data_IF_133875305564
#
_entry.id   IF_133875305564
#
_cell.length_a   1.000
_cell.length_b   1.000
_cell.length_c   1.000
_cell.angle_alpha   90.00
_cell.angle_beta   90.00
_cell.angle_gamma   90.00
#
_symmetry.space_group_name_H-M   'P 1'
#
loop_
_entity.id
_entity.type
_entity.pdbx_description
1 polymer ?
#
# COMPACT_ATOMS: atom_id res chain seq x y z
N UNK A 1 13.30 10.16 22.18
CA UNK A 1 13.72 9.00 21.96
C UNK A 1 12.42 8.61 20.76
N UNK A 2 13.21 9.01 19.53
CA UNK A 2 13.36 8.72 18.24
C UNK A 2 13.72 7.40 17.81
N UNK A 3 12.25 6.24 17.62
CA UNK A 3 12.21 5.38 17.05
C UNK A 3 13.25 5.26 15.92
N UNK A 4 13.98 4.57 15.36
CA UNK A 4 14.68 4.32 14.16
C UNK A 4 12.82 3.75 12.96
N UNK A 5 12.95 4.89 12.24
CA UNK A 5 11.99 4.46 11.48
C UNK A 5 12.28 3.03 10.96
N UNK A 6 11.04 1.80 10.54
CA UNK A 6 11.19 0.43 10.43
C UNK A 6 11.78 0.78 8.83
N UNK A 7 13.25 -0.55 9.37
CA UNK A 7 13.56 -0.50 7.27
C UNK A 7 12.59 -1.54 7.08
N UNK A 8 11.87 -1.00 6.55
CA UNK A 8 10.58 -1.29 5.15
C UNK A 8 11.46 -2.26 4.33
N UNK A 9 12.44 -3.48 4.68
CA UNK A 9 12.90 -3.99 3.81
C UNK A 9 12.68 -4.12 2.06
N UNK A 10 11.93 -3.30 1.05
CA UNK A 10 11.36 -3.19 0.25
C UNK A 10 12.05 -4.46 -1.35
N UNK A 11 13.39 -4.17 -0.78
CA UNK A 11 14.83 -4.44 -1.65
C UNK A 11 14.78 -5.55 -2.66
N UNK A 12 13.95 -6.98 -2.55
CA UNK A 12 14.11 -7.30 -3.28
C UNK A 12 13.35 -8.04 -4.31
N UNK A 13 12.13 -7.12 -4.93
CA UNK A 13 11.03 -8.37 -5.74
C UNK A 13 10.39 -6.72 -6.30
N UNK A 14 10.88 -6.10 -7.05
CA UNK A 14 10.32 -4.71 -7.57
C UNK A 14 8.99 -4.15 -6.40
N UNK A 15 9.18 -2.52 -6.28
CA UNK A 15 7.72 -2.00 -5.26
C UNK A 15 6.68 -2.24 -5.96
N UNK A 16 6.24 -3.29 -6.07
CA UNK A 16 4.80 -3.47 -7.25
C UNK A 16 4.28 -4.43 -6.03
N UNK A 17 3.48 -3.83 -5.35
CA UNK A 17 2.40 -4.53 -4.10
C UNK A 17 0.86 -5.16 -5.29
N UNK A 18 0.69 -5.61 -4.78
CA UNK A 18 -0.90 -6.22 -5.54
C UNK A 18 -1.64 -7.42 -4.97
N UNK A 19 -2.75 -7.56 -5.17
CA UNK A 19 -3.61 -8.82 -4.22
C UNK A 19 -2.35 -9.77 -4.03
N UNK A 20 -2.59 -10.12 -2.13
CA UNK A 20 -1.55 -11.07 -1.95
C UNK A 20 -0.11 -11.30 -1.84
N UNK A 21 0.13 -9.73 -1.86
CA UNK A 21 1.56 -9.22 -1.31
C UNK A 21 0.82 -9.11 -0.12
N UNK A 22 2.70 -9.04 0.77
CA UNK A 22 2.56 -9.03 2.36
C UNK A 22 3.75 -8.64 3.11
N UNK A 23 4.03 -8.01 3.99
CA UNK A 23 5.22 -7.68 4.61
C UNK A 23 5.01 -6.18 4.64
N UNK A 24 6.42 -5.33 5.36
CA UNK A 24 6.44 -4.06 6.18
C UNK A 24 6.30 -2.76 4.54
N UNK A 25 6.37 -3.35 3.16
CA UNK A 25 5.67 -2.20 2.34
C UNK A 25 4.52 -1.99 2.06
N UNK A 26 3.50 -3.22 2.67
CA UNK A 26 1.89 -3.08 2.29
C UNK A 26 1.30 -2.48 3.44
N UNK A 27 2.15 -2.56 5.23
CA UNK A 27 2.00 -1.97 6.08
C UNK A 27 1.74 -0.48 5.63
N UNK A 28 2.78 0.03 5.21
CA UNK A 28 3.47 1.64 4.46
C UNK A 28 2.00 1.76 3.72
N UNK A 29 1.91 1.12 2.30
CA UNK A 29 0.61 1.77 1.61
C UNK A 29 -0.63 1.75 2.92
N UNK A 30 -0.75 1.04 3.53
CA UNK A 30 -2.34 1.02 3.94
C UNK A 30 -2.35 1.70 4.86
N UNK A 31 -1.16 2.25 5.58
CA UNK A 31 -0.93 3.53 6.62
C UNK A 31 -1.00 4.86 6.09
N UNK A 32 -0.44 4.79 4.50
CA UNK A 32 -0.58 5.96 3.84
C UNK A 32 -1.82 6.25 3.22
N UNK A 33 -2.50 5.10 2.82
CA UNK A 33 -4.22 4.99 2.40
C UNK A 33 -4.81 5.45 3.77
N UNK A 34 -4.39 5.07 4.52
CA UNK A 34 -5.31 5.91 6.08
C UNK A 34 -5.75 7.13 6.16
N UNK A 35 -3.86 7.98 6.40
CA UNK A 35 -3.79 9.09 6.45
C UNK A 35 -4.31 10.14 5.23
N UNK A 36 -4.05 9.88 4.21
CA UNK A 36 -4.35 10.67 3.23
C UNK A 36 -5.33 10.38 2.67
N UNK A 37 -6.50 9.27 2.72
CA UNK A 37 -7.64 9.39 1.51
C UNK A 37 -8.57 8.35 2.83
N UNK A 38 -8.32 8.46 4.06
CA UNK A 38 -9.19 8.19 5.41
C UNK A 38 -9.63 6.85 5.41
N UNK A 39 -9.41 5.85 4.29
CA UNK A 39 -9.39 4.15 3.61
C UNK A 39 -10.07 3.64 4.87
N UNK A 40 -9.84 3.85 6.09
CA UNK A 40 -10.47 2.41 7.09
C UNK A 40 -10.09 1.45 6.60
N UNK A 41 -8.56 0.67 6.30
CA UNK A 41 -8.18 -0.52 5.93
C UNK A 41 -7.44 -0.36 7.51
N UNK A 42 -7.37 -1.95 7.80
CA UNK A 42 -6.44 -2.26 8.50
C UNK A 42 -5.06 -2.72 7.94
N UNK A 43 -4.16 -1.66 8.92
CA UNK A 43 -2.70 -2.33 8.82
C UNK A 43 -2.66 -3.80 8.97
N UNK A 44 -2.78 -4.35 8.50
CA UNK A 44 -2.24 -5.72 8.92
C UNK A 44 -0.83 -6.72 7.81
N UNK A 45 0.08 -5.57 6.87
CA UNK A 45 0.74 -5.54 6.25
C UNK A 45 0.65 -6.98 5.21
N UNK A 46 -0.67 -7.28 5.03
CA UNK A 46 -1.39 -8.01 3.84
C UNK A 46 -2.40 -7.39 2.70
N UNK A 47 -1.65 -7.55 1.58
CA UNK A 47 -2.51 -6.61 0.54
C UNK A 47 -3.95 -7.37 0.24
N UNK A 48 -5.13 -7.50 0.46
CA UNK A 48 -6.66 -7.87 0.51
C UNK A 48 -6.90 -7.13 0.06
N UNK A 49 -8.58 -7.36 0.25
CA UNK A 49 -9.58 -7.03 -0.46
C UNK A 49 -9.70 -5.43 -0.59
N UNK A 50 -9.54 -5.31 0.63
CA UNK A 50 -10.15 -3.93 1.34
C UNK A 50 -8.75 -3.07 0.56
N UNK A 51 -7.56 -3.60 1.08
CA UNK A 51 -6.31 -2.46 0.29
C UNK A 51 -6.50 -2.65 -1.15
N UNK A 52 -6.98 -3.55 -2.02
CA UNK A 52 -7.07 -3.25 -3.48
C UNK A 52 -7.73 -2.68 -4.00
N UNK A 53 -9.04 -2.17 -2.98
CA UNK A 53 -10.02 -1.45 -3.27
C UNK A 53 -9.71 0.22 -2.89
N UNK A 54 -8.76 0.46 -2.09
CA UNK A 54 -8.75 1.37 -1.70
C UNK A 54 -7.75 2.37 -2.64
N UNK A 55 -6.98 1.28 -2.95
CA UNK A 55 -5.55 1.79 -4.35
C UNK A 55 -6.43 2.02 -5.33
N UNK A 56 -7.29 0.85 -5.99
CA UNK A 56 -8.62 1.13 -7.17
C UNK A 56 -8.93 2.93 -7.04
N UNK A 57 -9.94 2.93 -5.58
CA UNK A 57 -10.04 4.26 -5.37
C UNK A 57 -8.87 5.28 -6.29
N UNK A 58 -7.95 5.38 -5.17
CA UNK A 58 -6.94 6.17 -5.50
C UNK A 58 -6.33 6.44 -6.69
N UNK A 59 -6.07 5.62 -7.64
CA UNK A 59 -6.13 5.48 -8.90
C UNK A 59 -7.03 6.05 -9.64
N UNK A 60 -8.01 5.76 -9.44
CA UNK A 60 -9.00 6.11 -10.27
C UNK A 60 -9.38 7.45 -9.88
N UNK A 61 -9.36 8.32 -8.92
CA UNK A 61 -9.21 9.74 -8.13
C UNK A 61 -7.84 10.29 -8.88
N UNK A 62 -6.79 9.86 -9.18
CA UNK A 62 -5.60 10.91 -9.58
C UNK A 62 -5.64 10.21 -10.90
N UNK A 63 -6.37 9.69 -11.75
CA UNK A 63 -6.72 9.29 -13.09
C UNK A 63 -5.47 8.22 -13.53
N UNK A 64 -5.10 7.40 -12.66
CA UNK A 64 -4.11 6.13 -13.21
C UNK A 64 -4.74 5.20 -13.43
N UNK A 65 -3.97 4.57 -14.02
CA UNK A 65 -4.17 3.59 -14.77
C UNK A 65 -4.72 2.49 -13.12
N UNK A 66 -6.19 1.76 -13.04
CA UNK A 66 -6.65 1.50 -11.96
C UNK A 66 -6.33 -0.03 -11.91
N UNK A 67 -5.26 -0.72 -12.05
CA UNK A 67 -4.74 -1.60 -11.70
C UNK A 67 -5.35 -1.89 -10.29
N UNK A 68 -5.33 -1.70 -9.45
CA UNK A 68 -4.86 -2.45 -7.88
C UNK A 68 -3.76 -2.62 -7.48
N UNK A 69 -2.59 -2.17 -8.03
CA UNK A 69 -0.94 -2.50 -8.00
C UNK A 69 -0.58 -1.49 -7.46
N UNK A 70 0.09 -1.43 -6.37
CA UNK A 70 0.51 -0.06 -5.90
C UNK A 70 2.48 -0.09 -6.17
N UNK A 71 2.77 0.51 -6.80
CA UNK A 71 4.65 0.68 -7.85
C UNK A 71 4.64 1.46 -9.16
N UNK A 72 5.59 1.90 -8.86
CA UNK A 72 6.40 2.25 -10.48
C UNK A 72 5.88 1.24 -11.61
N UNK A 73 5.41 1.84 -12.89
CA UNK A 73 5.63 0.80 -14.00
C UNK A 73 6.85 1.21 -14.90
#
# INVERSE_FOLDING_TARGET
MAQPAPVYDCEDSGIVLRYGSRGGCVFVVQSLLNDLYNAGLVEDSSYGPATTTAVRQFQARYGLAVDGIFGPK
#
